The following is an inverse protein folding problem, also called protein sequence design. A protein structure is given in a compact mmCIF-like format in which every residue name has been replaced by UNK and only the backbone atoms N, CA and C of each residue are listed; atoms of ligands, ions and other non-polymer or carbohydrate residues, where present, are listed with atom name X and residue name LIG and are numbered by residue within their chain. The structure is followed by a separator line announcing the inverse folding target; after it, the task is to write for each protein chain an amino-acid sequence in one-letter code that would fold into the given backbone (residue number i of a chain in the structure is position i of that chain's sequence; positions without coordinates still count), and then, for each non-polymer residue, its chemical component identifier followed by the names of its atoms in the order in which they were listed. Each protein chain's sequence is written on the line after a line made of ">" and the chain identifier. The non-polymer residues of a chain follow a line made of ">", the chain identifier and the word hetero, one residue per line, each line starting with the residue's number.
data_IF_385397442066
#
_entry.id   IF_385397442066
#
_cell.length_a   1.000
_cell.length_b   1.000
_cell.length_c   1.000
_cell.angle_alpha   90.00
_cell.angle_beta   90.00
_cell.angle_gamma   90.00
#
_symmetry.space_group_name_H-M   'P 1'
#
loop_
_entity.id
_entity.type
_entity.pdbx_description
1 polymer ?
#
# COMPACT_ATOMS: atom_id res chain seq x y z
N UNK A 1 -3.94 10.44 14.25
CA UNK A 1 -3.81 9.85 13.02
C UNK A 1 -2.24 9.00 12.72
N UNK A 2 -2.54 8.30 11.64
CA UNK A 2 -1.73 7.20 11.32
C UNK A 2 -0.55 7.69 10.62
N UNK A 3 -1.02 8.40 9.48
CA UNK A 3 0.21 9.36 8.73
C UNK A 3 -0.42 10.77 9.06
N UNK A 4 0.44 12.30 9.15
CA UNK A 4 0.12 13.53 9.32
C UNK A 4 1.20 14.15 8.30
N UNK A 5 1.20 14.54 7.16
CA UNK A 5 2.17 15.46 6.84
C UNK A 5 1.49 16.93 6.98
N UNK A 6 2.63 18.18 7.61
CA UNK A 6 2.50 19.39 7.79
C UNK A 6 3.24 20.40 7.06
N UNK A 7 2.63 21.54 6.31
CA UNK A 7 3.49 22.52 6.07
C UNK A 7 4.81 21.47 4.76
N UNK A 8 4.20 21.00 4.14
CA UNK A 8 5.10 20.26 2.93
C UNK A 8 5.21 21.58 1.93
N UNK A 9 6.21 21.86 1.56
CA UNK A 9 6.98 22.30 0.34
C UNK A 9 8.33 21.84 0.05
N UNK A 10 7.80 21.50 -1.42
CA UNK A 10 8.80 21.03 -2.54
C UNK A 10 8.90 21.64 -4.01
N UNK A 11 9.40 21.59 -4.49
CA UNK A 11 10.27 21.55 -6.08
C UNK A 11 11.17 21.35 -6.44
N UNK A 12 11.56 20.92 -7.81
CA UNK A 12 12.62 20.79 -8.44
C UNK A 12 12.91 21.96 -9.84
N UNK A 13 14.07 22.39 -9.17
CA UNK A 13 14.47 23.82 -9.57
C UNK A 13 13.73 25.23 -9.32
N UNK A 14 13.40 25.57 -10.65
CA UNK A 14 11.94 26.24 -10.86
C UNK A 14 10.94 26.18 -10.48
N UNK A 15 10.76 24.22 -10.86
CA UNK A 15 9.60 24.24 -10.73
C UNK A 15 8.95 23.99 -9.15
N UNK A 16 7.74 24.36 -8.62
CA UNK A 16 7.42 24.03 -7.54
C UNK A 16 6.30 23.40 -7.90
N UNK A 17 6.48 22.16 -6.84
CA UNK A 17 5.08 20.90 -6.80
C UNK A 17 4.10 21.05 -5.60
N UNK A 18 4.98 21.65 -4.24
CA UNK A 18 3.94 21.64 -3.32
C UNK A 18 4.33 23.32 -2.62
N UNK A 19 3.07 23.89 -1.88
CA UNK A 19 3.30 25.26 -1.80
C UNK A 19 2.93 25.15 -0.28
N UNK A 20 3.43 24.68 0.69
CA UNK A 20 2.47 24.72 2.34
C UNK A 20 1.20 23.81 1.96
N UNK A 21 1.77 22.63 1.74
CA UNK A 21 0.33 21.46 1.85
C UNK A 21 0.20 21.09 2.76
N UNK A 22 -0.74 20.38 3.40
CA UNK A 22 -0.68 19.25 4.27
C UNK A 22 -1.87 18.12 4.51
N UNK A 23 -1.51 17.09 4.63
CA UNK A 23 -2.00 15.83 4.52
C UNK A 23 -2.32 14.91 5.66
N UNK A 24 -3.77 14.51 5.99
CA UNK A 24 -3.42 13.17 7.30
C UNK A 24 -4.40 11.83 6.94
N UNK A 25 -3.80 11.02 6.90
CA UNK A 25 -3.97 9.58 6.82
C UNK A 25 -4.69 8.97 8.13
N UNK A 26 -6.06 8.76 8.50
CA UNK A 26 -6.82 8.19 9.87
C UNK A 26 -6.96 6.73 9.31
N UNK A 27 -6.74 5.80 10.49
CA UNK A 27 -7.54 4.61 10.38
C UNK A 27 -8.23 4.08 9.61
N UNK A 28 -8.13 3.03 8.61
CA UNK A 28 -9.28 2.75 7.79
C UNK A 28 -9.92 3.73 6.95
N UNK A 29 -8.76 4.90 6.40
CA UNK A 29 -9.23 5.66 5.52
C UNK A 29 -8.79 5.13 4.20
N UNK A 30 -9.83 5.43 2.92
CA UNK A 30 -9.81 4.60 1.32
C UNK A 30 -9.42 5.56 0.69
N UNK A 31 -8.12 6.46 0.63
CA UNK A 31 -7.88 7.57 0.31
C UNK A 31 -7.27 7.40 -1.60
N UNK A 32 -7.90 7.75 -2.29
CA UNK A 32 -7.47 8.19 -4.16
C UNK A 32 -7.13 9.58 -3.90
N UNK A 33 -5.78 9.99 -4.55
CA UNK A 33 -4.80 10.72 -4.51
C UNK A 33 -5.60 10.60 -6.40
N UNK A 34 -5.58 11.87 -6.60
CA UNK A 34 -6.11 12.37 -7.73
C UNK A 34 -5.29 13.95 -7.96
N UNK A 35 -4.93 13.89 -9.43
CA UNK A 35 -4.54 15.21 -10.06
C UNK A 35 -4.40 15.11 -11.59
N UNK A 36 -3.22 16.14 -12.42
CA UNK A 36 -3.33 16.11 -13.75
C UNK A 36 -2.04 14.92 -13.70
N UNK A 37 -1.69 14.49 -14.58
CA UNK A 37 -0.21 13.71 -15.35
C UNK A 37 0.79 15.04 -15.04
N UNK A 38 1.67 14.05 -14.37
CA UNK A 38 2.61 15.07 -14.04
C UNK A 38 3.74 14.19 -12.47
N UNK A 39 4.28 14.76 -11.81
CA UNK A 39 5.76 14.41 -10.88
C UNK A 39 4.81 14.72 -9.85
N UNK A 40 3.92 15.00 -9.33
CA UNK A 40 3.38 15.57 -8.29
C UNK A 40 3.01 14.26 -7.28
N UNK A 41 2.13 13.57 -8.21
CA UNK A 41 1.73 12.33 -7.27
C UNK A 41 2.77 11.69 -7.09
N UNK A 42 3.50 10.90 -7.70
CA UNK A 42 4.43 10.25 -7.57
C UNK A 42 5.63 10.79 -6.49
N UNK A 43 5.86 12.37 -6.58
CA UNK A 43 6.89 12.96 -5.53
C UNK A 43 6.47 12.78 -4.21
N UNK A 44 4.87 12.97 -3.92
CA UNK A 44 4.43 12.53 -2.83
C UNK A 44 4.35 11.47 -2.37
N UNK A 45 4.13 10.23 -3.03
CA UNK A 45 4.82 9.23 -2.26
C UNK A 45 6.22 8.90 -2.30
N UNK A 46 6.89 9.19 -2.94
CA UNK A 46 8.30 9.63 -2.82
C UNK A 46 8.73 9.58 -1.34
N UNK A 47 8.17 11.18 -1.10
CA UNK A 47 8.37 12.09 0.06
C UNK A 47 7.75 11.31 1.38
N UNK A 48 6.61 10.86 1.63
CA UNK A 48 6.00 10.06 2.47
C UNK A 48 6.23 8.62 2.56
N UNK A 49 7.40 8.31 1.90
CA UNK A 49 7.95 6.94 1.77
C UNK A 49 9.39 6.72 2.93
N UNK A 50 9.66 8.27 2.38
CA UNK A 50 11.38 8.47 2.80
C UNK A 50 11.89 8.48 2.11
N UNK A 51 11.51 8.09 0.47
CA UNK A 51 12.71 7.88 -0.92
C UNK A 51 12.95 9.28 -0.90
N UNK A 52 12.45 10.49 -0.57
CA UNK A 52 12.70 11.74 -1.02
C UNK A 52 12.81 12.96 0.40
N UNK A 53 13.48 13.66 0.37
CA UNK A 53 13.26 14.05 1.62
C UNK A 53 12.22 15.89 0.97
N UNK A 54 11.43 16.10 1.77
CA UNK A 54 10.78 17.57 1.35
C UNK A 54 11.95 19.21 1.64
N UNK A 55 11.39 20.11 0.81
CA UNK A 55 12.43 21.07 1.13
C UNK A 55 12.29 21.77 2.58
N UNK A 56 10.73 21.69 2.73
CA UNK A 56 10.54 22.26 4.18
C UNK A 56 9.29 21.31 4.40
N UNK A 57 8.58 21.26 5.76
CA UNK A 57 7.55 20.66 6.34
C UNK A 57 8.40 19.27 6.80
N UNK A 58 7.02 18.74 7.40
CA UNK A 58 7.06 17.37 8.09
C UNK A 58 6.35 16.32 7.67
N UNK A 59 6.71 15.18 7.49
CA UNK A 59 6.18 14.21 7.84
C UNK A 59 6.10 12.88 8.71
N UNK A 60 5.19 12.89 9.53
CA UNK A 60 5.04 11.75 10.62
C UNK A 60 4.19 10.62 10.78
N UNK A 61 4.96 9.37 10.67
CA UNK A 61 3.77 7.89 10.73
C UNK A 61 3.91 7.99 12.65
N UNK A 62 2.27 7.70 12.30
CA UNK A 62 2.50 6.70 14.02
C UNK A 62 3.44 5.65 14.16
N UNK A 63 3.90 5.54 15.83
CA UNK A 63 4.66 4.93 16.12
C UNK A 63 4.24 2.84 15.76
N UNK A 64 4.79 1.95 14.85
CA UNK A 64 4.72 0.66 15.42
C UNK A 64 3.23 0.52 13.81
N UNK A 65 3.57 0.94 13.44
CA UNK A 65 2.88 1.17 11.35
C UNK A 65 3.37 0.69 11.07
N UNK A 66 2.87 -0.52 10.09
CA UNK A 66 4.16 -1.03 9.38
C UNK A 66 2.83 -0.85 7.75
N UNK A 67 4.01 0.12 7.15
CA UNK A 67 3.88 0.69 5.35
C UNK A 67 4.32 -0.30 4.68
N UNK A 68 3.56 -0.70 3.95
CA UNK A 68 3.27 -1.53 2.46
C UNK A 68 3.06 -0.90 1.57
N UNK A 69 4.32 -0.60 0.60
CA UNK A 69 4.46 0.40 -0.66
C UNK A 69 4.64 -0.44 -1.79
N UNK A 70 3.87 -0.36 -3.20
CA UNK A 70 4.01 -1.63 -4.46
C UNK A 70 5.43 -0.58 -5.16
N UNK A 71 6.38 -1.18 -4.80
CA UNK A 71 7.73 -0.56 -5.20
C UNK A 71 7.90 -1.32 -6.75
N UNK A 72 7.56 -0.91 -7.80
CA UNK A 72 8.00 -1.47 -8.94
C UNK A 72 9.41 -1.53 -9.64
N UNK A 73 10.43 -1.20 -8.68
CA UNK A 73 11.88 -1.54 -8.89
C UNK A 73 12.35 -1.73 -7.93
N UNK A 74 11.29 -2.60 -6.85
CA UNK A 74 11.90 -3.88 -6.06
C UNK A 74 12.67 -4.78 -6.79
N UNK A 75 13.64 -5.42 -6.27
CA UNK A 75 14.67 -6.27 -6.46
C UNK A 75 14.07 -7.71 -5.90
N UNK A 76 13.92 -8.80 -7.11
CA UNK A 76 13.81 -9.87 -5.89
C UNK A 76 15.00 -10.80 -6.29
N UNK A 77 15.32 -11.67 -5.40
CA UNK A 77 16.51 -12.28 -5.15
C UNK A 77 16.21 -13.54 -6.38
N UNK A 78 17.84 -13.78 -7.09
CA UNK A 78 17.76 -14.38 -7.57
C UNK A 78 17.57 -16.11 -6.98
N UNK A 79 17.24 -17.38 -7.34
CA UNK A 79 17.26 -18.08 -6.83
C UNK A 79 15.93 -18.56 -6.17
N UNK A 80 15.08 -17.42 -6.40
CA UNK A 80 13.73 -17.40 -4.88
C UNK A 80 12.29 -17.60 -6.12
N UNK A 81 11.27 -18.31 -6.17
CA UNK A 81 10.37 -18.91 -6.56
C UNK A 81 9.22 -17.84 -6.39
N UNK A 82 8.43 -17.95 -7.54
CA UNK A 82 7.09 -16.98 -7.13
C UNK A 82 6.57 -17.63 -6.10
N UNK A 83 5.90 -18.71 -5.54
CA UNK A 83 5.80 -19.27 -4.43
C UNK A 83 6.43 -18.40 -3.07
N UNK A 84 7.69 -18.90 -3.23
CA UNK A 84 8.74 -18.21 -1.97
C UNK A 84 8.78 -16.88 -1.99
N UNK A 85 8.44 -16.07 -2.61
CA UNK A 85 8.70 -14.78 -2.93
C UNK A 85 6.90 -14.27 -2.03
N UNK A 86 5.99 -14.84 -2.36
CA UNK A 86 4.37 -14.64 -1.88
C UNK A 86 4.63 -14.81 -0.33
N UNK A 87 4.85 -16.36 -0.27
CA UNK A 87 5.51 -16.68 1.26
C UNK A 87 6.05 -15.87 1.86
N UNK A 88 6.67 -15.38 1.09
CA UNK A 88 8.27 -14.61 2.12
C UNK A 88 7.06 -13.27 3.00
N UNK A 89 5.78 -13.05 2.45
CA UNK A 89 4.56 -12.41 3.29
C UNK A 89 4.95 -12.28 4.97
N UNK A 90 5.09 -14.02 4.89
CA UNK A 90 4.92 -14.69 6.56
C UNK A 90 5.94 -14.56 7.06
N UNK A 91 6.54 -14.27 7.05
CA UNK A 91 8.05 -14.14 7.01
C UNK A 91 8.39 -14.63 8.70
N UNK A 92 7.87 -13.20 9.69
CA UNK A 92 7.63 -13.56 10.68
C UNK A 92 6.76 -14.92 11.44
N UNK A 93 6.07 -15.46 10.77
CA UNK A 93 5.31 -16.65 11.17
C UNK A 93 6.33 -17.86 11.02
N UNK A 94 6.51 -17.81 9.92
CA UNK A 94 7.84 -18.35 9.16
C UNK A 94 8.76 -18.58 10.15
N UNK A 95 9.25 -17.61 10.70
CA UNK A 95 10.34 -18.09 11.22
C UNK A 95 10.28 -18.20 12.60
N UNK A 96 8.96 -18.08 13.02
CA UNK A 96 8.60 -18.40 14.68
C UNK A 96 7.99 -20.15 14.60
N UNK A 97 7.83 -20.57 13.39
CA UNK A 97 7.84 -22.26 13.24
C UNK A 97 8.88 -22.52 13.11
N UNK A 98 10.11 -21.97 12.29
CA UNK A 98 11.56 -22.29 12.70
C UNK A 98 12.36 -22.86 14.28
N UNK A 99 12.12 -21.79 14.87
CA UNK A 99 11.91 -21.88 16.42
C UNK A 99 11.31 -22.65 16.88
N UNK A 100 10.04 -22.83 16.67
CA UNK A 100 9.49 -24.22 16.87
C UNK A 100 9.83 -25.83 16.54
N UNK A 101 10.32 -25.57 15.47
CA UNK A 101 11.08 -27.11 15.44
C UNK A 101 12.35 -27.19 16.03
N UNK A 102 12.98 -26.42 16.22
CA UNK A 102 14.70 -26.12 16.80
C UNK A 102 14.11 -26.49 18.40
N UNK A 103 12.85 -25.78 19.02
CA UNK A 103 12.24 -26.36 20.28
C UNK A 103 12.26 -27.77 20.57
N UNK A 104 11.88 -28.69 19.51
CA UNK A 104 11.49 -29.38 19.65
C UNK A 104 12.62 -31.04 19.69
N UNK A 105 13.59 -29.76 18.69
CA UNK A 105 15.02 -30.76 18.81
C UNK A 105 15.81 -30.75 19.72
N UNK A 106 15.51 -29.32 20.93
CA UNK A 106 16.44 -29.42 21.85
C UNK A 106 15.66 -29.95 23.13
N UNK A 107 14.47 -30.29 22.85
CA UNK A 107 13.91 -30.78 24.04
C UNK A 107 14.00 -32.16 24.14
N UNK A 108 14.76 -33.16 23.23
CA UNK A 108 15.42 -34.19 23.48
C UNK A 108 16.85 -34.57 24.00
N UNK A 109 17.27 -33.08 24.65
CA UNK A 109 18.76 -33.44 25.35
C UNK A 109 18.47 -32.09 26.73
N UNK A 110 17.09 -31.57 26.52
CA UNK A 110 17.34 -30.54 27.63
C UNK A 110 17.41 -30.89 29.05
N UNK A 111 17.64 -30.54 30.14
CA UNK A 111 17.51 -30.78 31.61
C UNK A 111 15.83 -30.16 32.09
N UNK A 112 15.93 -30.47 33.48
CA UNK A 112 14.57 -29.98 33.65
C UNK A 112 13.90 -28.82 33.42
N UNK A 113 14.92 -28.11 33.92
CA UNK A 113 14.99 -26.54 33.95
C UNK A 113 14.72 -25.73 32.59
N UNK A 114 15.36 -26.01 31.90
CA UNK A 114 15.74 -26.31 30.62
C UNK A 114 14.33 -26.61 29.35
N UNK A 115 13.64 -27.70 29.75
CA UNK A 115 12.73 -28.53 29.34
C UNK A 115 11.83 -27.58 29.95
N UNK A 116 11.37 -26.95 30.70
CA UNK A 116 10.30 -26.23 31.11
C UNK A 116 9.97 -24.52 30.42
N UNK A 117 10.94 -23.80 30.33
CA UNK A 117 11.82 -22.79 29.66
C UNK A 117 11.18 -22.81 28.41
N UNK A 118 11.49 -23.77 27.86
CA UNK A 118 11.48 -24.39 26.19
C UNK A 118 10.26 -25.32 25.98
N UNK A 119 9.28 -24.91 26.55
CA UNK A 119 7.82 -26.03 27.02
C UNK A 119 6.88 -24.72 26.95
N UNK A 120 6.81 -23.28 27.92
CA UNK A 120 6.43 -22.51 28.07
C UNK A 120 6.72 -21.98 26.42
N UNK A 121 7.85 -21.49 25.92
CA UNK A 121 7.78 -20.72 24.38
C UNK A 121 7.13 -21.30 23.36
N UNK A 122 7.17 -23.01 23.73
CA UNK A 122 6.73 -23.47 22.79
C UNK A 122 5.34 -23.46 22.79
N UNK A 123 4.44 -23.51 23.90
CA UNK A 123 3.34 -23.20 23.79
C UNK A 123 2.79 -21.69 23.70
N UNK A 124 3.55 -20.62 23.80
CA UNK A 124 3.49 -19.46 23.13
C UNK A 124 3.89 -19.28 21.87
N UNK A 125 4.35 -19.61 21.21
CA UNK A 125 4.38 -19.97 19.65
C UNK A 125 3.27 -20.35 18.89
N UNK A 126 3.12 -21.52 19.72
CA UNK A 126 1.12 -22.36 18.78
C UNK A 126 0.49 -21.33 18.68
N UNK A 127 0.03 -20.72 19.86
CA UNK A 127 -0.79 -20.20 20.48
C UNK A 127 -0.76 -18.99 19.09
N UNK A 128 0.01 -18.39 18.85
CA UNK A 128 0.25 -16.81 17.96
C UNK A 128 0.31 -17.68 16.64
N UNK A 129 0.99 -19.03 16.49
CA UNK A 129 0.93 -19.39 15.33
C UNK A 129 -0.58 -19.96 14.67
N UNK A 130 -1.41 -20.33 15.89
CA UNK A 130 -3.12 -20.63 15.73
C UNK A 130 -3.78 -19.09 15.76
N UNK A 131 -3.49 -18.21 16.37
CA UNK A 131 -3.90 -16.51 15.78
C UNK A 131 -4.12 -16.34 14.73
N UNK A 132 -2.76 -16.19 13.89
CA UNK A 132 -2.68 -15.97 12.53
C UNK A 132 -3.40 -16.64 11.72
N UNK A 133 -3.67 -17.57 11.79
CA UNK A 133 -4.05 -18.91 10.70
C UNK A 133 -2.48 -19.35 10.29
N UNK A 134 -1.75 -20.03 10.67
CA UNK A 134 -0.21 -20.01 9.84
C UNK A 134 -0.99 -21.25 9.22
N UNK A 135 -1.87 -22.08 9.40
CA UNK A 135 -1.78 -23.79 8.83
C UNK A 135 -2.54 -23.05 7.28
N UNK A 136 -3.02 -22.06 7.64
CA UNK A 136 -3.74 -21.70 5.93
C UNK A 136 -2.82 -20.94 4.95
N UNK A 137 -1.55 -20.97 5.35
CA UNK A 137 -0.70 -19.84 4.24
C UNK A 137 -0.77 -20.01 3.08
N UNK A 138 -0.47 -21.47 3.04
CA UNK A 138 -0.12 -22.11 1.67
C UNK A 138 -1.84 -22.14 0.72
N UNK A 139 -3.05 -22.29 0.97
CA UNK A 139 -4.04 -21.72 0.88
C UNK A 139 -4.26 -20.12 0.46
N UNK A 140 -3.87 -19.44 1.03
CA UNK A 140 -3.75 -17.69 0.97
C UNK A 140 -3.13 -17.71 -0.17
N UNK A 141 -1.74 -18.18 0.00
CA UNK A 141 -0.73 -17.73 -1.30
C UNK A 141 -1.46 -18.24 -2.38
N UNK A 142 -1.77 -19.58 -2.52
CA UNK A 142 -2.31 -20.25 -3.67
C UNK A 142 -3.74 -19.35 -4.27
N UNK A 143 -4.57 -18.88 -3.51
CA UNK A 143 -5.73 -17.81 -3.79
C UNK A 143 -5.51 -16.31 -4.26
N UNK A 144 -4.29 -16.00 -3.92
CA UNK A 144 -3.82 -14.94 -4.40
C UNK A 144 -3.03 -14.91 -5.52
N UNK A 145 -2.37 -16.08 -5.85
CA UNK A 145 -1.83 -16.13 -7.12
C UNK A 145 -2.56 -16.53 -8.18
N UNK A 146 -3.81 -16.98 -7.59
CA UNK A 146 -4.63 -17.43 -9.05
C UNK A 146 -5.51 -16.06 -9.14
N UNK A 147 -5.41 -14.93 -8.25
CA UNK A 147 -6.52 -13.67 -8.48
C UNK A 147 -5.50 -13.31 -9.26
N UNK A 148 -4.33 -12.88 -9.55
CA UNK A 148 -3.67 -12.25 -10.17
C UNK A 148 -2.86 -12.94 -11.59
N UNK A 149 -3.46 -13.57 -11.62
CA UNK A 149 -2.74 -14.66 -12.84
C UNK A 149 -1.52 -14.92 -12.89
N UNK A 150 -1.14 -15.40 -11.63
CA UNK A 150 0.39 -16.05 -11.43
C UNK A 150 0.60 -17.67 -11.57
N UNK A 151 -0.66 -18.33 -11.37
CA UNK A 151 -0.44 -19.69 -11.28
C UNK A 151 -0.41 -20.29 -12.87
N UNK A 152 -0.81 -19.22 -13.94
CA UNK A 152 -0.53 -19.96 -14.89
C UNK A 152 1.06 -19.81 -15.23
N UNK A 153 1.85 -18.97 -14.66
CA UNK A 153 3.14 -18.76 -14.97
C UNK A 153 3.82 -20.13 -14.07
N UNK A 154 3.79 -20.72 -13.46
CA UNK A 154 4.20 -21.80 -12.82
C UNK A 154 4.87 -21.18 -11.35
N UNK A 155 4.06 -21.62 -10.37
CA UNK A 155 4.44 -21.15 -8.73
C UNK A 155 5.94 -21.47 -8.37
N UNK A 156 6.67 -22.58 -9.18
CA UNK A 156 8.08 -22.96 -9.04
C UNK A 156 9.00 -22.21 -10.02
N UNK A 157 8.71 -21.35 -10.70
CA UNK A 157 9.41 -20.53 -11.50
C UNK A 157 10.45 -19.64 -11.03
N UNK A 158 11.31 -19.37 -11.44
CA UNK A 158 12.33 -18.20 -10.89
C UNK A 158 11.99 -17.37 -11.26
N UNK A 159 11.66 -16.20 -9.52
CA UNK A 159 11.30 -14.73 -10.26
C UNK A 159 12.07 -13.95 -11.31
N UNK A 160 13.36 -14.28 -11.58
CA UNK A 160 14.58 -13.52 -12.24
C UNK A 160 14.08 -13.87 -14.15
N UNK A 161 13.23 -15.11 -14.07
CA UNK A 161 12.86 -15.22 -15.84
C UNK A 161 11.81 -14.44 -15.76
N UNK A 162 11.40 -13.41 -14.77
CA UNK A 162 9.54 -13.31 -14.92
C UNK A 162 10.07 -11.70 -15.86
N UNK A 163 8.82 -11.13 -16.58
CA UNK A 163 9.19 -10.32 -17.52
C UNK A 163 8.99 -8.72 -16.38
N UNK A 164 8.84 -7.54 -16.49
CA UNK A 164 8.63 -6.70 -15.45
C UNK A 164 7.44 -6.60 -15.19
N UNK A 165 6.25 -6.74 -16.18
CA UNK A 165 5.23 -6.30 -15.35
C UNK A 165 4.69 -7.54 -14.59
N UNK A 166 5.23 -8.90 -14.89
CA UNK A 166 4.89 -10.11 -14.08
C UNK A 166 5.69 -10.22 -12.59
N UNK A 167 6.54 -9.43 -12.80
CA UNK A 167 7.76 -9.14 -11.25
C UNK A 167 6.56 -8.24 -10.46
N UNK A 168 6.04 -7.16 -11.26
CA UNK A 168 5.00 -5.86 -10.27
C UNK A 168 4.05 -7.17 -10.03
N UNK A 169 3.66 -8.35 -10.18
CA UNK A 169 2.28 -8.79 -9.72
C UNK A 169 2.93 -9.37 -8.67
N UNK A 170 3.66 -10.45 -8.69
CA UNK A 170 4.31 -10.66 -7.98
C UNK A 170 4.13 -10.35 -6.37
N UNK A 171 5.14 -8.93 -6.54
CA UNK A 171 5.07 -7.88 -5.68
C UNK A 171 3.80 -7.84 -4.97
N UNK A 172 2.86 -7.22 -6.22
CA UNK A 172 1.69 -6.50 -5.42
C UNK A 172 1.04 -7.66 -4.28
N UNK A 173 0.70 -9.18 -5.35
CA UNK A 173 0.52 -10.20 -4.27
C UNK A 173 1.43 -10.58 -2.89
N UNK A 174 2.46 -10.24 -2.86
CA UNK A 174 3.22 -10.50 -1.45
C UNK A 174 2.55 -9.07 -0.69
N UNK A 175 2.57 -7.82 -1.18
CA UNK A 175 2.08 -6.89 -0.84
C UNK A 175 0.58 -7.31 0.26
N UNK A 176 -0.08 -7.25 -1.12
CA UNK A 176 -1.57 -7.81 -0.49
C UNK A 176 -1.42 -9.35 0.53
N UNK A 177 -0.46 -10.24 0.79
CA UNK A 177 -0.81 -10.86 2.07
C UNK A 177 -0.42 -10.58 3.17
N UNK A 178 0.86 -9.34 2.79
CA UNK A 178 1.17 -9.17 3.59
C UNK A 178 0.29 -8.34 4.98
N UNK A 179 -0.87 -7.93 4.27
CA UNK A 179 -2.11 -6.62 5.26
C UNK A 179 -1.60 -5.96 6.17
N UNK A 180 -0.42 -4.84 5.26
CA UNK A 180 0.05 -3.57 5.92
C UNK A 180 -0.89 -2.61 6.63
N UNK A 181 -0.93 -1.87 7.60
CA UNK A 181 -1.82 -0.92 8.48
C UNK A 181 -1.99 0.14 7.44
N UNK A 182 -0.85 0.32 6.33
CA UNK A 182 -1.59 0.93 5.36
C UNK A 182 -0.88 0.14 4.22
N UNK A 183 -1.81 0.31 2.97
CA UNK A 183 -1.01 0.56 1.68
C UNK A 183 -0.75 1.73 1.23
N UNK A 184 0.30 1.29 0.12
CA UNK A 184 0.43 2.99 -0.52
C UNK A 184 0.94 1.61 -2.29
N UNK A 185 -0.27 2.15 -2.95
CA UNK A 185 -0.27 1.60 -4.24
C UNK A 185 -0.54 2.19 -5.45
N UNK A 186 0.72 2.48 -6.30
CA UNK A 186 0.65 3.27 -7.60
C UNK A 186 0.30 2.58 -8.90
N UNK A 187 -0.92 2.93 -9.39
CA UNK A 187 -0.92 2.24 -10.67
C UNK A 187 -1.67 0.68 -10.28
N UNK A 188 -2.17 0.08 -9.40
CA UNK A 188 -1.89 -1.38 -8.82
C UNK A 188 -2.22 -2.34 -10.40
N UNK A 189 -3.35 -1.66 -10.88
CA UNK A 189 -4.30 -2.55 -11.51
C UNK A 189 -2.94 -2.89 -13.50
N UNK A 190 -2.33 -1.87 -13.56
CA UNK A 190 -1.27 -2.03 -14.55
C UNK A 190 -1.02 -3.49 -14.43
N UNK A 191 -0.88 -3.93 -15.88
CA UNK A 191 -0.79 -5.60 -15.86
C UNK A 191 -1.29 -6.37 -15.64
N UNK A 192 -3.03 -6.11 -14.81
CA UNK A 192 -4.02 -7.02 -14.69
C UNK A 192 -5.04 -6.87 -15.87
N UNK A 193 -5.48 -8.38 -16.21
CA UNK A 193 -7.02 -8.48 -17.41
C UNK A 193 -7.91 -8.26 -15.89
N UNK A 194 -9.09 -7.67 -16.59
CA UNK A 194 -10.58 -7.49 -16.23
C UNK A 194 -10.76 -8.26 -14.71
N UNK A 195 -10.37 -9.49 -15.03
CA UNK A 195 -11.22 -10.73 -14.23
C UNK A 195 -10.27 -10.37 -12.99
N UNK A 196 -8.93 -10.46 -13.26
CA UNK A 196 -8.28 -10.01 -11.77
C UNK A 196 -8.62 -8.18 -11.28
N UNK A 197 -8.60 -7.36 -11.67
CA UNK A 197 -8.78 -5.75 -11.87
C UNK A 197 -10.07 -6.02 -10.72
N UNK A 198 -11.32 -6.56 -11.19
CA UNK A 198 -12.56 -7.32 -10.64
C UNK A 198 -12.49 -7.82 -9.06
N UNK A 199 -11.44 -8.43 -8.82
CA UNK A 199 -10.51 -9.41 -7.29
C UNK A 199 -10.13 -8.60 -6.93
N UNK A 200 -9.16 -7.98 -7.47
CA UNK A 200 -8.59 -6.61 -6.63
C UNK A 200 -9.81 -5.15 -6.04
N UNK A 201 -10.48 -5.17 -6.89
CA UNK A 201 -11.68 -4.02 -6.31
C UNK A 201 -12.11 -5.07 -4.76
N UNK A 202 -12.82 -6.04 -5.17
CA UNK A 202 -13.36 -6.73 -3.71
C UNK A 202 -12.45 -7.02 -2.65
N UNK A 203 -10.94 -7.25 -3.02
CA UNK A 203 -10.19 -7.25 -1.64
C UNK A 203 -9.83 -5.64 -1.26
N UNK A 204 -9.75 -4.63 -2.04
CA UNK A 204 -9.90 -3.15 -1.40
C UNK A 204 -11.11 -3.04 -0.65
N UNK A 205 -12.05 -3.03 -1.13
CA UNK A 205 -13.25 -2.79 -0.84
C UNK A 205 -13.47 -3.39 0.85
N UNK A 206 -13.18 -4.64 0.83
CA UNK A 206 -13.09 -4.87 2.15
C UNK A 206 -12.11 -4.80 3.10
N UNK A 207 -11.14 -4.30 2.38
CA UNK A 207 -9.55 -4.07 3.20
C UNK A 207 -10.24 -3.34 4.53
N UNK A 208 -9.72 -3.84 5.83
CA UNK A 208 -9.82 -2.83 6.90
C UNK A 208 -9.14 -1.97 7.23
N UNK A 209 -7.97 -2.32 7.05
CA UNK A 209 -6.87 -0.68 6.99
C UNK A 209 -6.51 0.09 5.97
N UNK A 210 -6.16 0.76 6.65
CA UNK A 210 -5.87 2.49 5.38
C UNK A 210 -5.38 2.00 4.05
N UNK A 211 -5.78 2.75 2.98
CA UNK A 211 -4.68 2.61 1.72
C UNK A 211 -4.50 4.40 1.10
N UNK A 212 -3.74 4.37 0.16
CA UNK A 212 -3.83 5.39 -0.65
C UNK A 212 -3.56 5.04 -2.10
N UNK A 213 -4.25 5.31 -2.72
CA UNK A 213 -4.40 4.63 -4.43
C UNK A 213 -4.24 5.93 -5.08
N UNK A 214 -3.21 5.59 -5.94
CA UNK A 214 -3.10 6.39 -7.41
C UNK A 214 -3.78 5.21 -8.46
N UNK A 215 -4.71 5.83 -9.40
CA UNK A 215 -5.06 5.17 -10.40
C UNK A 215 -5.81 6.11 -11.62
N UNK A 216 -5.38 5.55 -13.05
CA UNK A 216 -5.63 6.28 -14.09
C UNK A 216 -7.10 5.30 -14.42
N UNK A 217 -7.76 4.36 -13.66
CA UNK A 217 -8.77 3.56 -14.06
C UNK A 217 -10.01 4.19 -12.95
N UNK A 218 -10.17 5.15 -13.96
CA UNK A 218 -11.44 6.24 -12.37
C UNK A 218 -12.52 5.11 -12.00
N UNK A 219 -13.61 3.91 -13.24
CA UNK A 219 -14.46 3.10 -12.53
C UNK A 219 -14.02 2.63 -11.32
N UNK A 220 -12.64 2.26 -11.48
CA UNK A 220 -11.98 1.28 -10.60
C UNK A 220 -11.75 2.10 -9.36
N UNK A 221 -11.23 3.42 -9.06
CA UNK A 221 -10.86 3.97 -8.43
C UNK A 221 -12.16 4.80 -7.17
N UNK A 222 -13.22 5.00 -8.20
CA UNK A 222 -14.49 5.36 -8.22
C UNK A 222 -14.92 4.35 -7.10
N UNK A 223 -15.36 3.13 -6.90
CA UNK A 223 -15.73 2.13 -6.42
C UNK A 223 -14.98 2.26 -5.15
N UNK A 224 -13.46 2.00 -5.31
CA UNK A 224 -13.08 1.73 -4.03
C UNK A 224 -12.62 2.35 -2.57
N UNK A 225 -12.77 3.72 -3.64
CA UNK A 225 -11.99 5.01 -2.31
C UNK A 225 -13.54 6.01 -1.85
N UNK A 226 -13.28 6.29 -0.32
CA UNK A 226 -14.00 6.98 0.04
C UNK A 226 -13.65 8.39 0.63
N UNK A 227 -12.60 8.95 0.15
CA UNK A 227 -11.52 10.20 0.46
C UNK A 227 -10.71 10.51 -0.99
N UNK A 228 -10.86 11.43 -1.42
CA UNK A 228 -10.26 12.07 -2.55
C UNK A 228 -9.23 13.31 -1.88
N UNK A 229 -8.35 13.55 -2.18
CA UNK A 229 -7.00 14.01 -1.76
C UNK A 229 -6.99 15.08 -3.60
N UNK A 230 -7.58 15.95 -3.85
CA UNK A 230 -7.33 16.55 -5.11
C UNK A 230 -5.87 17.47 -5.41
N UNK A 231 -4.97 17.19 -6.39
CA UNK A 231 -3.40 18.20 -6.62
C UNK A 231 -3.34 18.60 -7.25
N UNK A 232 -3.80 20.13 -7.26
CA UNK A 232 -4.27 21.37 -8.08
C UNK A 232 -3.13 22.33 -7.58
N UNK A 233 -2.36 23.29 -8.57
CA UNK A 233 -2.02 24.28 -8.15
C UNK A 233 -0.78 24.63 -7.20
N UNK A 234 -0.32 23.28 -6.95
CA UNK A 234 0.60 23.56 -6.13
C UNK A 234 -0.15 23.43 -4.03
N UNK A 235 -1.08 23.05 -4.14
CA UNK A 235 -2.17 22.37 -3.13
C UNK A 235 -2.78 20.76 -3.58
N UNK A 236 -3.01 20.98 -2.14
CA UNK A 236 -3.67 19.46 -2.33
C UNK A 236 -4.80 19.66 -0.92
N UNK A 237 -6.04 19.21 -1.94
CA UNK A 237 -7.37 19.34 -1.18
C UNK A 237 -8.44 18.38 -0.71
N UNK A 238 -8.80 18.23 0.37
CA UNK A 238 -9.51 16.96 0.96
C UNK A 238 -10.95 17.00 0.75
N UNK A 239 -11.23 15.84 0.47
CA UNK A 239 -12.89 15.90 -0.63
C UNK A 239 -13.38 14.63 0.34
N UNK A 240 -14.64 15.19 1.10
CA UNK A 240 -14.99 13.44 1.29
C UNK A 240 -16.15 12.58 0.60
N UNK A 241 -16.04 11.82 0.06
CA UNK A 241 -16.54 10.82 -0.73
C UNK A 241 -15.99 9.87 -1.63
N UNK A 242 -16.70 9.62 -2.81
CA UNK A 242 -15.87 8.84 -4.60
C UNK A 242 -15.82 9.99 -5.05
N UNK A 243 -15.16 9.61 -6.06
CA UNK A 243 -14.51 10.46 -7.21
C UNK A 243 -15.49 11.09 -8.20
N UNK A 244 -16.91 10.30 -7.87
CA UNK A 244 -17.63 10.84 -8.42
C UNK A 244 -18.30 12.49 -7.56
N UNK A 245 -18.73 11.67 -6.27
CA UNK A 245 -18.84 12.78 -5.44
C UNK A 245 -17.55 14.20 -5.19
N UNK A 246 -16.49 13.83 -5.70
CA UNK A 246 -15.51 14.86 -6.02
C UNK A 246 -15.72 15.89 -6.91
N UNK A 247 -15.97 15.30 -8.27
CA UNK A 247 -16.24 16.05 -9.26
C UNK A 247 -17.18 16.95 -9.12
N UNK A 248 -18.43 16.65 -8.83
CA UNK A 248 -19.96 17.38 -8.54
C UNK A 248 -19.33 18.47 -7.71
N UNK A 249 -18.61 18.75 -6.47
CA UNK A 249 -18.28 19.59 -5.28
C UNK A 249 -16.61 20.05 -6.31
N UNK A 250 -16.11 19.55 -7.05
CA UNK A 250 -15.00 20.57 -7.55
C UNK A 250 -15.57 21.01 -8.88
N UNK A 251 -16.66 20.93 -9.45
CA UNK A 251 -16.62 21.60 -10.44
C UNK A 251 -17.89 22.60 -10.17
N UNK A 252 -18.39 22.88 -8.54
CA UNK A 252 -19.04 23.57 -8.05
C UNK A 252 -18.11 24.97 -7.82
N UNK A 253 -17.14 24.66 -7.13
CA UNK A 253 -15.87 25.24 -6.95
C UNK A 253 -15.23 26.00 -7.85
N UNK A 254 -14.86 25.24 -8.75
CA UNK A 254 -13.90 26.04 -9.74
C UNK A 254 -15.15 26.78 -10.30
N UNK A 255 -16.60 26.92 -10.64
CA UNK A 255 -16.99 27.87 -11.31
C UNK A 255 -17.32 28.97 -10.28
N UNK A 256 -17.18 28.60 -8.95
CA UNK A 256 -17.65 29.89 -7.85
C UNK A 256 -16.15 30.91 -8.33
N UNK A 257 -14.77 30.39 -7.92
CA UNK A 257 -13.98 31.00 -8.13
C UNK A 257 -13.86 31.53 -9.46
N UNK A 258 -13.91 31.06 -10.54
CA UNK A 258 -14.01 31.57 -11.63
C UNK A 258 -15.18 32.86 -11.77
N UNK A 259 -16.02 32.87 -11.45
CA UNK A 259 -17.20 34.13 -11.05
C UNK A 259 -16.51 35.06 -10.60
N UNK A 260 -16.36 34.62 -9.19
CA UNK A 260 -15.05 35.53 -8.29
C UNK A 260 -14.06 36.21 -9.01
N UNK A 261 -13.61 35.81 -10.10
CA UNK A 261 -12.35 36.66 -10.79
C UNK A 261 -12.94 37.29 -12.00
N UNK A 262 -13.84 36.82 -12.58
CA UNK A 262 -14.31 37.66 -13.64
C UNK A 262 -15.38 39.12 -12.52
N UNK A 263 -16.04 39.21 -11.51
CA UNK A 263 -16.24 40.11 -11.08
C UNK A 263 -14.98 41.18 -10.13
N UNK A 264 -13.95 40.40 -9.99
CA UNK A 264 -13.10 40.97 -9.87
C UNK A 264 -12.14 42.17 -10.99
N UNK A 265 -11.85 41.67 -12.16
CA UNK A 265 -11.71 41.79 -13.06
C UNK A 265 -12.81 43.31 -13.80
N UNK A 266 -14.10 43.02 -13.55
CA UNK A 266 -15.34 43.97 -13.59
C UNK A 266 -14.90 45.25 -13.10
N UNK A 267 -14.41 45.14 -11.86
CA UNK A 267 -14.29 46.19 -10.83
C UNK A 267 -12.72 46.82 -11.25
N UNK A 268 -12.12 46.24 -11.64
CA UNK A 268 -10.39 46.97 -11.98
C UNK A 268 -10.55 47.68 -13.19
N UNK A 269 -11.46 47.15 -14.13
CA UNK A 269 -11.96 47.95 -15.48
C UNK A 269 -12.96 48.93 -15.10
#
# INVERSE_FOLDING_TARGET
>A
SILNVEHLTHGFGDRAIFNDVSFRLLKGEHIGLVGANGEGKSTFMSIVTGKMMPDEGKVEWAKNVNVGYLDQHAVLEAGMTIQDALKSAFDPLLQKEERMNEICDMLGTADEKEMEILMEELGMIQDELTLHDFYTIDAKVEEVARALGLLDLGLDRDVTDLSGGQRTKVLLGKLLLEKPDILLLDEPTNYLDEEHIAWLKRYLLDYENAFILISHDIPFLNEVVNIIYHMENQELNRYVGDYDHFQEVYAVKKAQLEAAYRRQQQEIN
#
